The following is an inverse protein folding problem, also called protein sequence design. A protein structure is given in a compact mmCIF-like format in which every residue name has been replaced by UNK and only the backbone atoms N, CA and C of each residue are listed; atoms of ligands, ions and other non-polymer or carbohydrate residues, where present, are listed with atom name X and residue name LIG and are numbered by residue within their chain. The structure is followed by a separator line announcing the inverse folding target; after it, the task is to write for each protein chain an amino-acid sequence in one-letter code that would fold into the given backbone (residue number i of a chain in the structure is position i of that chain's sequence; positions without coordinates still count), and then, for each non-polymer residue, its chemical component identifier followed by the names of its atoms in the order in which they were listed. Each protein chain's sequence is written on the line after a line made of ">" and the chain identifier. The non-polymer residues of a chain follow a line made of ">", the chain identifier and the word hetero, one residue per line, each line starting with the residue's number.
data_IF_683575953358
#
_entry.id   IF_683575953358
#
_cell.length_a   1.000
_cell.length_b   1.000
_cell.length_c   1.000
_cell.angle_alpha   90.00
_cell.angle_beta   90.00
_cell.angle_gamma   90.00
#
_symmetry.space_group_name_H-M   'P 1'
#
loop_
_entity.id
_entity.type
_entity.pdbx_description
1 polymer ?
#
# COMPACT_ATOMS: atom_id res chain seq x y z
N UNK A 1 -23.84 48.54 -61.44
CA UNK A 1 -23.99 48.80 -62.64
C UNK A 1 -22.71 48.65 -63.28
N UNK A 2 -22.55 47.28 -63.83
CA UNK A 2 -21.14 46.80 -64.65
C UNK A 2 -21.85 45.29 -65.00
N UNK A 3 -22.25 44.71 -66.13
CA UNK A 3 -21.16 44.60 -67.33
C UNK A 3 -21.54 42.89 -67.75
N UNK A 4 -22.19 42.57 -68.79
CA UNK A 4 -21.69 41.59 -69.70
C UNK A 4 -21.29 40.34 -69.41
N UNK A 5 -22.31 38.92 -69.66
CA UNK A 5 -23.11 38.81 -70.80
C UNK A 5 -23.13 37.48 -71.04
N UNK A 6 -23.98 36.85 -71.45
CA UNK A 6 -24.84 35.37 -71.98
C UNK A 6 -23.96 34.76 -73.24
N UNK A 7 -24.33 33.61 -73.18
CA UNK A 7 -24.18 32.89 -74.75
C UNK A 7 -23.98 31.05 -74.13
N UNK A 8 -24.52 30.26 -74.03
CA UNK A 8 -25.59 29.19 -74.98
C UNK A 8 -24.24 28.49 -75.92
N UNK A 9 -24.68 27.29 -75.75
CA UNK A 9 -25.18 26.05 -77.35
C UNK A 9 -24.76 24.85 -76.71
N UNK A 10 -25.84 24.20 -76.27
CA UNK A 10 -26.29 22.96 -76.53
C UNK A 10 -25.68 22.12 -77.78
N UNK A 11 -25.80 20.72 -77.21
CA UNK A 11 -25.34 19.69 -78.28
C UNK A 11 -26.57 18.20 -77.85
N UNK A 12 -27.56 18.53 -78.17
CA UNK A 12 -28.14 17.17 -78.01
C UNK A 12 -28.46 16.80 -79.44
N UNK A 13 -27.92 16.13 -80.01
CA UNK A 13 -28.29 14.98 -81.37
C UNK A 13 -28.47 13.52 -81.61
N UNK A 14 -30.43 13.49 -81.60
CA UNK A 14 -30.81 12.18 -81.83
C UNK A 14 -30.21 11.24 -82.70
N UNK A 15 -30.23 10.06 -82.18
CA UNK A 15 -30.64 8.80 -83.32
C UNK A 15 -31.27 8.80 -84.29
N UNK A 16 -31.71 8.67 -85.72
CA UNK A 16 -32.22 8.29 -86.07
C UNK A 16 -31.82 7.27 -86.93
N UNK A 17 -32.56 6.07 -87.49
CA UNK A 17 -32.55 5.19 -88.38
C UNK A 17 -32.68 5.38 -89.79
N UNK A 18 -32.12 4.60 -90.55
CA UNK A 18 -32.27 4.68 -92.03
C UNK A 18 -31.63 3.09 -92.11
N UNK A 19 -32.49 1.99 -92.81
CA UNK A 19 -31.87 0.74 -93.59
C UNK A 19 -31.43 0.77 -94.86
N UNK A 20 -30.54 0.21 -95.22
CA UNK A 20 -30.42 -0.38 -96.25
C UNK A 20 -29.89 -1.94 -96.23
N UNK A 21 -30.74 -2.43 -97.47
CA UNK A 21 -30.95 -4.13 -97.48
C UNK A 21 -29.80 -4.10 -98.83
N UNK A 22 -28.97 -4.89 -98.25
CA UNK A 22 -28.20 -5.80 -100.13
C UNK A 22 -27.23 -7.10 -99.60
N UNK A 23 -27.70 -7.84 -99.76
CA UNK A 23 -27.59 -9.49 -99.60
C UNK A 23 -26.03 -9.37 -99.75
N UNK A 24 -25.40 -10.20 -99.38
CA UNK A 24 -24.35 -11.41 -99.48
C UNK A 24 -23.91 -12.22 -98.41
N UNK A 25 -23.49 -13.91 -98.79
CA UNK A 25 -22.95 -14.57 -97.80
C UNK A 25 -23.62 -14.83 -96.74
N UNK A 26 -24.31 -15.78 -96.49
CA UNK A 26 -24.72 -17.01 -95.49
C UNK A 26 -23.58 -18.16 -95.10
N UNK A 27 -22.36 -17.16 -94.53
CA UNK A 27 -21.34 -18.09 -93.76
C UNK A 27 -20.68 -17.11 -92.87
N UNK A 28 -20.28 -17.52 -91.91
CA UNK A 28 -19.22 -17.37 -90.41
C UNK A 28 -20.18 -16.15 -89.46
N UNK A 29 -21.83 -16.45 -89.29
CA UNK A 29 -22.19 -15.70 -88.07
C UNK A 29 -22.02 -16.50 -86.73
N UNK A 30 -21.74 -17.49 -86.62
CA UNK A 30 -21.63 -18.59 -84.99
C UNK A 30 -20.02 -18.27 -84.62
N UNK A 31 -18.61 -17.56 -85.42
CA UNK A 31 -17.36 -17.35 -84.88
C UNK A 31 -17.27 -15.91 -84.47
N UNK A 32 -18.20 -14.98 -84.81
CA UNK A 32 -18.11 -13.39 -84.30
C UNK A 32 -18.93 -13.42 -82.48
N UNK A 33 -20.22 -13.92 -82.95
CA UNK A 33 -20.62 -13.96 -81.60
C UNK A 33 -20.29 -14.87 -80.27
N UNK A 34 -19.61 -15.97 -80.48
CA UNK A 34 -18.78 -16.87 -79.56
C UNK A 34 -17.48 -16.07 -79.35
N UNK A 35 -16.95 -14.93 -79.51
CA UNK A 35 -15.98 -14.30 -79.57
C UNK A 35 -16.22 -13.04 -78.64
N UNK A 36 -17.52 -12.09 -79.01
CA UNK A 36 -17.54 -11.36 -78.11
C UNK A 36 -19.24 -11.47 -77.00
N UNK A 37 -19.29 -13.13 -76.98
CA UNK A 37 -20.37 -13.87 -75.61
C UNK A 37 -18.24 -14.15 -74.54
N UNK A 38 -17.91 -14.77 -75.14
CA UNK A 38 -16.62 -15.15 -74.43
C UNK A 38 -15.80 -13.70 -73.67
N UNK A 39 -15.87 -12.81 -74.47
CA UNK A 39 -15.13 -11.47 -73.87
C UNK A 39 -15.93 -10.77 -73.10
N UNK A 40 -17.39 -10.67 -72.92
CA UNK A 40 -18.53 -10.53 -72.12
C UNK A 40 -18.43 -11.35 -71.50
N UNK A 41 -18.53 -12.88 -71.16
CA UNK A 41 -18.07 -13.37 -69.74
C UNK A 41 -17.19 -13.09 -68.98
N UNK A 42 -15.87 -13.02 -69.88
CA UNK A 42 -14.63 -12.73 -68.42
C UNK A 42 -14.84 -11.45 -68.36
N UNK A 43 -15.20 -10.27 -69.10
CA UNK A 43 -15.60 -9.23 -68.47
C UNK A 43 -16.05 -8.88 -67.26
N UNK A 44 -17.52 -10.15 -67.29
CA UNK A 44 -18.33 -10.19 -66.38
C UNK A 44 -17.69 -10.73 -65.20
N UNK A 45 -16.63 -11.84 -65.55
CA UNK A 45 -15.92 -12.34 -64.72
C UNK A 45 -14.94 -11.48 -63.70
N UNK A 46 -14.00 -10.47 -64.10
CA UNK A 46 -13.07 -9.77 -63.70
C UNK A 46 -14.35 -8.57 -62.71
N UNK A 47 -15.67 -8.06 -63.43
CA UNK A 47 -16.01 -7.21 -62.65
C UNK A 47 -16.92 -7.69 -61.30
N UNK A 48 -16.90 -9.09 -61.78
CA UNK A 48 -17.37 -9.91 -59.83
C UNK A 48 -16.20 -9.76 -59.34
N UNK A 49 -15.16 -10.35 -59.65
CA UNK A 49 -13.95 -10.85 -58.81
C UNK A 49 -13.95 -9.19 -58.38
N UNK A 50 -13.52 -8.27 -59.22
CA UNK A 50 -13.46 -6.40 -58.82
C UNK A 50 -14.11 -6.33 -58.11
N UNK A 51 -15.53 -6.50 -58.04
CA UNK A 51 -16.72 -5.88 -56.69
C UNK A 51 -16.12 -6.87 -55.63
N UNK A 52 -15.71 -7.99 -55.13
CA UNK A 52 -15.75 -8.78 -54.33
C UNK A 52 -14.65 -8.67 -53.36
N UNK A 53 -13.48 -8.20 -54.10
CA UNK A 53 -11.71 -7.05 -53.78
C UNK A 53 -12.42 -6.27 -53.69
N UNK A 54 -13.18 -5.39 -54.60
CA UNK A 54 -13.40 -3.99 -53.20
C UNK A 54 -14.06 -4.01 -52.02
N UNK A 55 -15.44 -5.20 -51.88
CA UNK A 55 -15.99 -5.50 -51.19
C UNK A 55 -14.96 -5.91 -49.48
N UNK A 56 -14.04 -6.92 -49.92
CA UNK A 56 -13.65 -7.49 -49.06
C UNK A 56 -12.53 -6.59 -48.27
N UNK A 57 -11.82 -5.66 -49.27
CA UNK A 57 -11.30 -4.96 -48.94
C UNK A 57 -12.10 -3.54 -47.91
N UNK A 58 -13.20 -3.21 -48.15
CA UNK A 58 -14.19 -2.21 -47.32
C UNK A 58 -14.67 -2.46 -46.44
N UNK A 59 -14.86 -3.95 -46.54
CA UNK A 59 -15.18 -4.68 -44.65
C UNK A 59 -13.85 -4.98 -43.61
N UNK A 60 -12.68 -4.63 -44.59
CA UNK A 60 -11.31 -5.22 -44.17
C UNK A 60 -10.85 -3.46 -43.41
N UNK A 61 -11.14 -2.21 -43.95
CA UNK A 61 -11.18 -0.95 -43.55
C UNK A 61 -11.85 -1.29 -42.61
N UNK A 62 -13.32 -0.91 -42.79
CA UNK A 62 -14.45 -1.12 -41.65
C UNK A 62 -13.82 -1.44 -40.06
N UNK A 63 -13.27 -3.18 -40.35
CA UNK A 63 -13.06 -4.02 -39.19
C UNK A 63 -11.48 -2.72 -38.67
N UNK A 64 -10.71 -2.67 -39.09
CA UNK A 64 -9.11 -2.05 -39.08
C UNK A 64 -9.94 -0.58 -38.22
N UNK A 65 -10.89 0.04 -38.66
CA UNK A 65 -11.07 1.50 -37.66
C UNK A 65 -12.40 1.11 -36.77
N UNK A 66 -13.17 0.55 -36.65
CA UNK A 66 -13.69 -0.08 -35.49
C UNK A 66 -12.51 -0.46 -34.34
N UNK A 67 -11.23 -1.19 -34.96
CA UNK A 67 -10.17 -1.90 -33.86
C UNK A 67 -9.64 -0.39 -33.54
N UNK A 68 -9.40 0.01 -34.40
CA UNK A 68 -8.73 1.93 -34.01
C UNK A 68 -9.23 2.01 -32.95
N UNK A 69 -10.36 2.36 -33.01
CA UNK A 69 -11.23 3.43 -32.14
C UNK A 69 -11.50 2.61 -30.77
N UNK A 70 -11.58 1.28 -31.19
CA UNK A 70 -11.15 -0.18 -29.73
C UNK A 70 -10.10 0.53 -28.83
N UNK A 71 -8.59 0.17 -29.49
CA UNK A 71 -7.53 1.08 -29.08
C UNK A 71 -7.54 2.42 -28.12
N UNK A 72 -8.20 3.40 -29.04
CA UNK A 72 -8.13 4.58 -28.69
C UNK A 72 -9.10 4.75 -27.34
N UNK A 73 -10.25 4.19 -27.31
CA UNK A 73 -10.92 3.83 -26.35
C UNK A 73 -9.71 3.44 -24.89
N UNK A 74 -9.23 2.44 -25.02
CA UNK A 74 -8.67 1.73 -24.24
C UNK A 74 -7.25 2.48 -23.63
N UNK A 75 -6.86 3.10 -24.71
CA UNK A 75 -5.77 4.10 -24.30
C UNK A 75 -6.27 5.13 -23.01
N UNK A 76 -7.19 6.28 -23.79
CA UNK A 76 -8.34 7.26 -22.94
C UNK A 76 -8.65 6.33 -21.10
N UNK A 77 -9.06 5.15 -21.17
CA UNK A 77 -9.13 4.15 -20.07
C UNK A 77 -8.02 4.06 -19.38
N UNK A 78 -6.95 3.64 -19.92
CA UNK A 78 -5.94 3.59 -19.14
C UNK A 78 -4.98 4.91 -18.90
N UNK A 79 -4.66 5.39 -19.45
CA UNK A 79 -4.69 6.97 -19.37
C UNK A 79 -5.77 8.21 -18.12
N UNK A 80 -6.97 7.66 -17.72
CA UNK A 80 -7.60 8.14 -16.55
C UNK A 80 -7.64 7.06 -15.73
N UNK A 81 -7.02 6.14 -16.06
CA UNK A 81 -6.48 5.36 -14.69
C UNK A 81 -5.10 5.49 -14.19
N UNK A 82 -4.22 5.89 -15.00
CA UNK A 82 -3.11 6.50 -14.65
C UNK A 82 -3.18 7.92 -14.39
N UNK A 83 -4.00 8.97 -14.55
CA UNK A 83 -4.16 10.28 -13.87
C UNK A 83 -5.11 9.96 -12.64
N UNK A 84 -5.88 9.12 -12.54
CA UNK A 84 -6.65 8.17 -11.01
C UNK A 84 -5.52 8.36 -9.97
N UNK A 85 -4.34 7.38 -10.38
CA UNK A 85 -3.73 6.80 -9.74
C UNK A 85 -2.53 7.42 -9.57
N UNK A 86 -2.29 8.42 -10.09
CA UNK A 86 -0.92 9.60 -10.26
C UNK A 86 -2.15 11.28 -10.51
N UNK A 87 -2.36 11.74 -9.35
CA UNK A 87 -3.07 13.00 -9.44
C UNK A 87 -2.09 14.11 -9.99
N UNK A 88 -2.09 14.67 -10.70
CA UNK A 88 -1.00 15.52 -11.06
C UNK A 88 0.27 15.40 -12.04
N UNK A 89 0.90 14.52 -12.67
CA UNK A 89 1.95 14.11 -13.26
C UNK A 89 1.95 15.17 -14.55
N UNK A 90 2.06 16.46 -15.24
CA UNK A 90 2.01 17.01 -16.28
C UNK A 90 3.36 18.34 -16.28
N UNK A 91 3.64 18.50 -15.25
CA UNK A 91 4.92 18.91 -15.08
C UNK A 91 6.11 18.77 -14.26
N UNK A 92 7.39 19.33 -15.32
CA UNK A 92 8.95 19.18 -14.86
C UNK A 92 8.97 19.14 -12.92
N UNK A 93 8.20 20.03 -12.88
CA UNK A 93 8.17 20.59 -11.25
C UNK A 93 7.74 19.77 -10.25
N UNK A 94 6.73 18.99 -10.72
CA UNK A 94 6.28 17.99 -9.85
C UNK A 94 7.38 17.16 -9.83
N UNK A 95 8.36 16.43 -10.79
CA UNK A 95 9.19 15.54 -10.53
C UNK A 95 10.38 16.42 -10.03
N UNK A 96 10.55 17.05 -9.86
CA UNK A 96 12.06 17.77 -9.33
C UNK A 96 11.28 17.87 -7.66
N UNK A 97 10.10 18.65 -7.36
CA UNK A 97 9.22 18.37 -6.21
C UNK A 97 9.01 16.89 -5.29
N UNK A 98 9.13 15.96 -6.47
CA UNK A 98 9.30 14.27 -5.53
C UNK A 98 10.32 13.84 -5.64
N UNK A 99 11.40 14.46 -6.31
CA UNK A 99 13.29 13.77 -6.44
C UNK A 99 13.28 14.55 -4.75
N UNK A 100 13.01 16.03 -4.40
CA UNK A 100 13.15 16.80 -3.28
C UNK A 100 12.92 16.31 -2.51
N UNK A 101 11.46 15.31 -2.42
CA UNK A 101 10.78 14.79 -0.99
C UNK A 101 11.60 13.75 -1.13
N UNK A 102 11.73 12.67 -1.85
CA UNK A 102 12.41 11.22 -2.21
C UNK A 102 14.16 11.44 -1.10
N UNK A 103 14.56 12.76 -1.78
CA UNK A 103 16.14 13.08 -1.14
C UNK A 103 16.02 13.40 0.12
N UNK A 104 15.06 14.17 0.42
CA UNK A 104 15.49 14.98 2.26
C UNK A 104 13.95 13.65 2.68
N UNK A 105 13.21 12.39 2.10
CA UNK A 105 13.32 11.52 2.99
C UNK A 105 14.18 10.09 3.37
N UNK A 106 15.05 10.11 2.38
CA UNK A 106 16.15 9.39 2.41
C UNK A 106 17.13 10.16 3.66
N UNK A 107 17.44 11.03 3.16
CA UNK A 107 18.58 11.73 4.22
C UNK A 107 17.95 11.82 5.37
N UNK A 108 16.41 12.02 5.77
CA UNK A 108 15.69 11.59 7.25
C UNK A 108 16.07 10.24 7.05
N UNK A 109 15.89 9.54 6.69
CA UNK A 109 16.41 7.87 7.25
C UNK A 109 17.47 7.59 7.28
N UNK A 110 18.59 8.33 6.60
CA UNK A 110 19.71 8.08 6.97
C UNK A 110 20.12 8.70 8.39
N UNK A 111 19.61 9.89 8.86
CA UNK A 111 19.67 9.98 9.97
C UNK A 111 18.95 9.07 11.45
N UNK A 112 18.23 8.55 10.90
CA UNK A 112 17.33 7.49 11.98
C UNK A 112 18.31 6.32 12.17
N UNK A 113 18.84 6.00 10.68
CA UNK A 113 19.81 5.01 10.41
C UNK A 113 20.88 5.20 11.73
N UNK A 114 21.48 6.92 11.20
CA UNK A 114 22.81 6.47 12.04
C UNK A 114 22.58 6.91 13.62
N UNK A 115 21.12 7.32 13.88
CA UNK A 115 20.33 7.47 15.71
C UNK A 115 20.50 5.97 16.08
N UNK A 116 20.28 4.90 15.03
CA UNK A 116 20.24 3.46 15.48
C UNK A 116 21.38 3.14 15.82
N UNK A 117 22.14 3.27 15.34
CA UNK A 117 24.09 3.03 15.09
C UNK A 117 23.97 3.31 16.16
N UNK A 118 24.20 5.00 16.86
CA UNK A 118 24.76 5.28 17.84
C UNK A 118 24.23 4.40 19.13
N UNK A 119 22.66 4.42 19.03
CA UNK A 119 21.89 3.55 20.75
C UNK A 119 22.49 2.23 20.28
N UNK A 120 23.05 1.60 19.48
CA UNK A 120 23.49 -0.24 19.27
C UNK A 120 24.29 0.36 19.98
N UNK A 121 25.72 0.71 19.55
CA UNK A 121 27.09 1.54 20.41
C UNK A 121 26.80 1.82 21.88
N UNK A 122 25.95 2.54 22.36
CA UNK A 122 25.29 2.72 23.40
C UNK A 122 25.03 1.37 24.65
N UNK A 123 24.21 1.08 23.67
CA UNK A 123 23.89 -0.86 24.34
C UNK A 123 24.42 -1.40 24.75
N UNK A 124 25.79 -1.38 23.44
CA UNK A 124 26.90 -2.93 23.08
C UNK A 124 28.07 -2.33 24.51
N UNK A 125 27.85 -0.92 24.90
CA UNK A 125 28.45 -0.27 25.80
C UNK A 125 28.64 -0.75 26.91
N UNK A 126 27.21 -0.62 27.67
CA UNK A 126 26.38 -0.89 28.40
C UNK A 126 26.46 -2.32 28.83
N UNK A 127 26.38 -3.29 28.01
CA UNK A 127 26.22 -4.82 27.92
C UNK A 127 28.09 -4.95 28.26
N UNK A 128 28.83 -4.06 27.81
CA UNK A 128 30.60 -4.38 28.26
C UNK A 128 30.94 -3.90 29.39
N UNK A 129 30.41 -2.45 30.05
CA UNK A 129 30.46 -2.28 31.36
C UNK A 129 29.83 -3.38 32.29
N UNK A 130 28.69 -3.92 32.10
CA UNK A 130 27.96 -4.97 32.86
C UNK A 130 29.43 -6.59 33.06
N UNK A 131 29.92 -6.64 31.71
CA UNK A 131 30.68 -7.76 31.68
C UNK A 131 31.89 -7.58 32.30
N UNK A 132 32.24 -6.29 32.49
CA UNK A 132 33.28 -6.02 33.34
C UNK A 132 33.46 -6.05 34.68
N UNK A 133 31.97 -5.89 35.05
CA UNK A 133 31.64 -5.52 36.54
C UNK A 133 31.49 -6.56 36.92
N UNK A 134 30.86 -8.09 35.96
CA UNK A 134 30.76 -8.82 36.62
C UNK A 134 32.53 -10.20 36.01
N UNK A 135 33.04 -9.53 35.29
CA UNK A 135 34.61 -9.80 35.43
C UNK A 135 35.08 -9.70 36.34
N UNK A 136 35.11 -8.11 37.19
CA UNK A 136 35.59 -7.63 38.31
C UNK A 136 35.30 -8.43 39.48
N UNK A 137 33.86 -8.98 39.47
CA UNK A 137 33.57 -9.75 40.42
C UNK A 137 34.25 -11.08 40.86
N UNK A 138 34.61 -11.78 39.40
CA UNK A 138 35.18 -13.19 39.58
C UNK A 138 36.60 -13.10 39.48
N UNK A 139 37.61 -11.66 39.35
CA UNK A 139 38.97 -11.75 39.40
C UNK A 139 39.43 -12.23 40.85
N UNK A 140 39.86 -13.15 39.92
CA UNK A 140 41.49 -13.92 41.33
C UNK A 140 41.78 -13.40 42.64
N UNK A 141 41.78 -12.09 42.75
CA UNK A 141 42.59 -11.37 43.81
C UNK A 141 41.89 -11.39 44.63
N UNK A 142 40.51 -11.79 45.17
CA UNK A 142 39.45 -12.51 45.79
C UNK A 142 39.89 -14.00 46.88
N UNK A 143 40.76 -14.55 46.15
CA UNK A 143 41.05 -15.88 46.44
C UNK A 143 42.48 -15.61 46.64
N UNK A 144 43.34 -14.86 46.22
CA UNK A 144 44.80 -14.61 46.68
C UNK A 144 44.42 -13.76 48.00
N UNK A 145 43.84 -12.69 48.12
CA UNK A 145 43.75 -12.12 49.51
C UNK A 145 43.32 -13.03 50.70
N UNK A 146 42.39 -13.94 50.35
CA UNK A 146 41.71 -15.19 51.30
C UNK A 146 42.81 -15.55 51.71
N UNK A 147 43.74 -16.12 50.82
CA UNK A 147 44.71 -16.87 51.85
C UNK A 147 45.30 -16.54 52.26
N UNK A 148 45.86 -14.94 52.10
CA UNK A 148 46.18 -13.56 52.61
C UNK A 148 45.58 -13.69 54.01
N UNK A 149 44.39 -13.52 53.70
CA UNK A 149 43.81 -13.07 55.10
C UNK A 149 43.93 -14.40 55.98
N UNK A 150 43.71 -15.68 55.57
CA UNK A 150 43.91 -16.87 56.15
C UNK A 150 45.07 -17.03 56.62
N UNK A 151 46.73 -17.11 56.15
CA UNK A 151 47.51 -16.74 56.48
C UNK A 151 47.71 -15.59 57.37
N UNK A 152 47.04 -14.88 57.48
CA UNK A 152 46.92 -13.04 58.45
C UNK A 152 46.27 -13.59 59.51
N UNK A 153 45.02 -14.81 59.86
CA UNK A 153 44.18 -14.79 60.48
C UNK A 153 44.68 -15.82 61.53
N UNK A 154 45.52 -16.69 61.32
CA UNK A 154 46.13 -17.47 61.95
C UNK A 154 47.03 -16.93 63.04
N UNK A 155 47.68 -15.50 62.08
CA UNK A 155 48.84 -14.77 63.42
C UNK A 155 48.30 -13.98 64.58
N UNK A 156 47.31 -13.59 64.34
CA UNK A 156 46.44 -12.70 65.59
C UNK A 156 44.88 -13.15 65.73
N UNK A 157 44.72 -13.74 66.52
CA UNK A 157 43.13 -13.64 67.61
C UNK A 157 43.51 -12.76 68.44
N UNK A 158 42.84 -12.17 68.96
CA UNK A 158 41.55 -12.05 69.60
C UNK A 158 40.63 -10.65 69.25
N UNK A 159 40.91 -9.77 68.36
CA UNK A 159 40.49 -8.53 68.72
C UNK A 159 39.99 -7.60 67.75
N UNK A 160 40.23 -8.25 66.43
CA UNK A 160 39.82 -7.37 65.02
C UNK A 160 38.38 -7.99 64.42
N UNK A 161 38.11 -9.22 64.62
CA UNK A 161 36.61 -9.98 64.34
C UNK A 161 35.76 -8.77 63.84
N UNK A 162 35.29 -7.67 64.82
CA UNK A 162 34.33 -6.90 64.85
C UNK A 162 34.73 -5.79 63.80
N UNK A 163 35.60 -5.22 63.29
CA UNK A 163 35.89 -4.48 62.46
C UNK A 163 36.38 -4.96 61.26
N UNK A 164 36.78 -5.94 61.06
CA UNK A 164 36.54 -7.19 59.36
C UNK A 164 35.01 -7.03 59.01
N UNK A 165 34.28 -7.45 59.94
CA UNK A 165 32.91 -8.15 59.62
C UNK A 165 32.29 -6.79 59.10
N UNK A 166 32.75 -5.40 59.90
CA UNK A 166 31.85 -4.62 59.38
C UNK A 166 32.44 -4.08 57.88
N UNK A 167 33.81 -3.63 57.88
CA UNK A 167 34.45 -3.67 56.52
C UNK A 167 33.86 -4.41 55.11
N UNK A 168 33.78 -6.06 55.53
CA UNK A 168 33.18 -6.91 54.33
C UNK A 168 31.68 -6.75 54.35
N UNK A 169 30.86 -6.41 55.27
CA UNK A 169 29.22 -5.91 55.01
C UNK A 169 29.66 -4.33 54.35
N UNK A 170 30.22 -3.70 53.97
CA UNK A 170 30.26 -2.34 53.39
C UNK A 170 31.14 -2.61 52.14
N UNK A 171 31.85 -3.98 51.63
CA UNK A 171 32.03 -3.95 50.46
C UNK A 171 30.84 -5.30 49.65
N UNK A 172 30.30 -6.25 50.69
CA UNK A 172 29.32 -6.47 50.26
C UNK A 172 28.12 -5.45 49.47
N UNK A 173 27.51 -4.35 50.25
CA UNK A 173 26.87 -3.42 50.24
C UNK A 173 27.66 -2.75 48.83
N UNK A 174 28.73 -2.11 48.86
CA UNK A 174 28.92 -1.36 47.46
C UNK A 174 29.07 -2.31 46.41
N UNK A 175 29.50 -3.72 46.41
CA UNK A 175 29.13 -4.65 45.29
C UNK A 175 27.86 -5.04 45.06
N UNK A 176 26.53 -4.85 45.80
CA UNK A 176 25.11 -4.76 45.46
C UNK A 176 24.85 -3.87 45.19
N UNK A 177 25.33 -2.67 45.52
CA UNK A 177 24.58 -1.42 45.16
C UNK A 177 24.93 -0.95 43.44
N UNK A 178 26.71 -1.48 43.10
CA UNK A 178 26.99 -1.36 41.77
C UNK A 178 26.47 -2.23 40.85
N UNK A 179 25.70 -3.29 41.33
CA UNK A 179 25.26 -4.47 40.18
C UNK A 179 24.17 -3.94 40.48
N UNK A 180 23.15 -3.23 41.11
CA UNK A 180 22.18 -2.98 40.93
C UNK A 180 21.99 -1.66 39.80
N UNK A 181 22.70 -0.72 39.96
CA UNK A 181 23.13 0.45 39.36
C UNK A 181 23.23 -0.37 37.72
N UNK A 182 23.92 -0.87 37.46
CA UNK A 182 24.48 -1.33 36.26
C UNK A 182 23.53 -2.52 35.63
N UNK A 183 22.47 -3.07 36.55
CA UNK A 183 20.99 -3.68 36.29
C UNK A 183 20.17 -2.29 35.73
N UNK A 184 19.89 -1.49 36.39
CA UNK A 184 18.92 -0.31 35.92
C UNK A 184 19.04 0.52 35.27
N UNK A 185 20.41 0.82 34.84
CA UNK A 185 20.44 1.22 33.72
C UNK A 185 20.56 0.19 31.90
N UNK A 186 20.97 -0.61 32.05
CA UNK A 186 20.76 -2.05 31.05
C UNK A 186 19.26 -1.81 31.14
N UNK A 187 18.39 -2.26 31.92
CA UNK A 187 17.38 -2.14 31.80
C UNK A 187 16.34 -0.83 31.50
N UNK A 188 17.03 0.26 31.81
CA UNK A 188 16.22 1.32 30.85
C UNK A 188 16.76 1.55 29.46
N UNK A 189 17.50 1.30 29.22
CA UNK A 189 18.40 1.16 28.09
C UNK A 189 17.63 0.08 27.16
N UNK A 190 16.86 -1.35 27.61
CA UNK A 190 16.48 -1.90 26.71
C UNK A 190 14.88 -1.50 26.56
N UNK A 191 14.70 -0.92 28.10
CA UNK A 191 12.62 -0.21 27.89
C UNK A 191 12.64 0.96 26.62
N UNK A 192 14.29 1.31 26.55
CA UNK A 192 14.16 2.10 25.08
C UNK A 192 14.08 2.03 24.09
N UNK A 193 14.84 1.08 24.32
CA UNK A 193 15.22 0.05 22.46
C UNK A 193 13.59 -0.53 22.00
N UNK A 194 12.55 -1.12 22.97
CA UNK A 194 11.78 -1.53 23.15
C UNK A 194 10.32 -0.82 22.47
N UNK A 195 10.92 0.65 22.84
CA UNK A 195 9.75 1.24 22.63
C UNK A 195 10.14 1.90 21.04
N UNK A 196 11.36 2.32 20.50
CA UNK A 196 11.62 2.28 18.78
C UNK A 196 11.47 1.00 18.53
N UNK A 197 11.22 0.09 18.30
CA UNK A 197 10.67 -1.35 17.86
C UNK A 197 9.84 -1.22 17.57
N UNK A 198 8.51 -0.94 18.31
CA UNK A 198 7.01 -1.39 18.76
C UNK A 198 6.68 -2.31 19.18
N UNK A 199 7.53 -3.05 19.59
CA UNK A 199 7.41 -4.04 20.45
C UNK A 199 7.03 -3.79 21.88
N UNK A 200 7.25 -2.87 22.49
CA UNK A 200 6.84 -2.21 23.87
C UNK A 200 4.93 -1.44 23.68
N UNK A 201 4.63 -1.49 22.32
CA UNK A 201 3.31 -0.48 21.78
C UNK A 201 1.84 -1.35 22.19
N UNK A 202 2.04 -3.02 21.75
CA UNK A 202 1.41 -3.85 22.88
C UNK A 202 1.38 -3.69 24.46
N UNK A 203 2.36 -3.73 25.11
CA UNK A 203 1.96 -3.34 26.25
C UNK A 203 1.20 -2.07 27.33
N UNK A 204 1.36 -0.95 26.16
CA UNK A 204 0.77 0.44 26.71
C UNK A 204 -0.87 0.00 25.75
N UNK A 205 -0.90 -0.98 24.88
CA UNK A 205 -2.24 -0.89 24.15
C UNK A 205 -3.03 -2.27 25.38
N UNK A 206 -2.43 -2.86 26.04
CA UNK A 206 -2.94 -3.81 27.12
C UNK A 206 -2.87 -3.47 28.65
N UNK A 207 -2.38 -2.09 28.74
CA UNK A 207 -2.55 -1.52 29.87
C UNK A 207 -3.85 -0.61 29.55
N UNK A 208 -4.19 0.14 28.31
CA UNK A 208 -5.46 0.54 27.91
C UNK A 208 -6.87 -0.29 28.18
N UNK A 209 -6.45 -1.55 27.63
CA UNK A 209 -7.38 -2.83 27.16
C UNK A 209 -7.73 -3.26 28.23
N UNK A 210 -7.13 -3.85 29.62
CA UNK A 210 -7.57 -4.43 31.19
C UNK A 210 -8.38 -3.43 31.58
N UNK A 211 -9.02 -2.36 31.53
CA UNK A 211 -10.05 -1.47 31.86
C UNK A 211 -11.63 -1.51 31.20
N UNK A 212 -11.34 -2.01 29.62
CA UNK A 212 -12.47 -1.78 29.03
C UNK A 212 -13.55 -2.88 29.11
N UNK A 213 -14.32 -2.45 30.08
CA UNK A 213 -15.94 -2.96 30.40
C UNK A 213 -16.45 -3.20 28.67
N UNK A 214 -17.33 -3.56 28.58
CA UNK A 214 -18.49 -3.83 27.28
C UNK A 214 -19.42 -2.22 27.50
N UNK A 215 -19.31 -1.95 27.96
CA UNK A 215 -20.07 -0.52 28.01
C UNK A 215 -19.21 0.56 27.85
N UNK A 216 -18.08 0.79 27.83
CA UNK A 216 -17.17 1.64 27.97
C UNK A 216 -15.39 1.27 26.94
N UNK A 217 -16.24 0.65 25.80
CA UNK A 217 -15.33 0.34 25.06
C UNK A 217 -14.47 1.65 24.02
N UNK A 218 -13.61 1.78 23.86
CA UNK A 218 -12.61 3.00 22.82
C UNK A 218 -12.29 2.90 21.35
N UNK A 219 -12.22 3.57 20.56
CA UNK A 219 -11.33 3.07 19.02
C UNK A 219 -10.30 3.84 19.75
N UNK A 220 -9.35 2.74 19.20
CA UNK A 220 -7.87 2.88 19.38
C UNK A 220 -6.86 3.78 18.08
N UNK A 221 -7.28 2.62 16.94
CA UNK A 221 -7.13 3.41 15.97
C UNK A 221 -8.30 3.04 14.33
N UNK A 222 -8.46 3.70 13.81
CA UNK A 222 -9.03 3.85 12.53
C UNK A 222 -8.02 4.13 11.19
N UNK A 223 -8.69 3.15 10.21
CA UNK A 223 -7.68 2.93 9.21
C UNK A 223 -9.28 3.20 8.35
N UNK A 224 -8.89 4.56 7.93
CA UNK A 224 -10.36 4.86 6.73
C UNK A 224 -10.23 4.23 5.14
N UNK A 225 -9.55 3.98 5.16
CA UNK A 225 -8.89 3.10 3.72
C UNK A 225 -9.90 1.88 3.64
N UNK A 226 -9.62 0.98 4.46
CA UNK A 226 -10.18 -0.34 4.59
C UNK A 226 -11.68 0.22 5.55
N UNK A 227 -12.07 0.99 5.95
CA UNK A 227 -13.05 1.01 6.43
C UNK A 227 -13.31 0.30 7.62
N UNK A 228 -11.82 0.10 8.26
CA UNK A 228 -11.86 -0.82 9.44
C UNK A 228 -11.16 0.23 11.00
N UNK A 229 -11.66 -0.38 11.98
CA UNK A 229 -12.02 0.36 13.29
C UNK A 229 -11.60 -0.66 14.51
N UNK A 230 -10.18 -0.40 14.92
CA UNK A 230 -9.66 -1.10 15.99
C UNK A 230 -10.20 -0.66 17.43
N UNK A 231 -10.94 -1.86 17.99
CA UNK A 231 -10.96 -1.55 19.32
C UNK A 231 -10.58 -1.78 20.58
N UNK A 232 -10.55 -1.30 21.40
CA UNK A 232 -9.84 -1.80 22.85
C UNK A 232 -10.46 -2.69 23.57
N UNK A 233 -11.45 -3.68 22.87
CA UNK A 233 -11.93 -4.63 23.57
C UNK A 233 -12.18 -5.80 22.92
N UNK A 234 -12.31 -7.64 23.28
CA UNK A 234 -11.72 -8.49 22.98
C UNK A 234 -12.96 -9.36 23.11
N UNK A 235 -12.44 -10.90 22.85
CA UNK A 235 -12.65 -11.94 23.35
C UNK A 235 -12.94 -12.09 25.19
N UNK A 236 -12.34 -11.38 25.71
CA UNK A 236 -12.14 -11.34 27.78
C UNK A 236 -13.74 -10.61 27.89
N UNK A 237 -13.94 -9.43 26.83
CA UNK A 237 -14.89 -8.69 27.47
C UNK A 237 -16.70 -9.38 26.99
N UNK A 238 -16.33 -10.21 26.19
CA UNK A 238 -17.29 -11.13 25.89
C UNK A 238 -18.14 -11.02 24.30
N UNK A 239 -16.93 -10.10 23.49
CA UNK A 239 -16.96 -9.76 21.99
C UNK A 239 -17.03 -11.17 20.98
N UNK A 240 -18.04 -11.09 19.97
CA UNK A 240 -17.95 -11.91 19.26
C UNK A 240 -18.04 -11.25 18.04
N UNK A 241 -17.64 -12.23 16.83
CA UNK A 241 -17.54 -12.15 15.31
C UNK A 241 -19.13 -12.18 14.99
N UNK A 242 -19.37 -10.73 14.17
CA UNK A 242 -20.45 -10.28 13.81
C UNK A 242 -21.58 -9.47 15.13
N UNK A 243 -21.33 -9.65 16.03
CA UNK A 243 -21.66 -8.11 16.85
C UNK A 243 -21.74 -6.91 16.36
N UNK A 244 -22.77 -6.55 16.50
CA UNK A 244 -22.75 -4.66 16.24
C UNK A 244 -22.31 -3.90 17.28
N UNK A 245 -22.25 -2.55 17.21
CA UNK A 245 -21.55 -1.72 18.26
C UNK A 245 -21.79 -0.29 17.70
N UNK A 246 -22.51 0.18 18.48
CA UNK A 246 -22.66 1.93 18.17
C UNK A 246 -21.63 2.77 18.56
N UNK A 247 -21.20 3.91 17.73
CA UNK A 247 -20.07 4.76 17.89
C UNK A 247 -21.03 5.89 18.44
N UNK A 248 -20.16 6.43 19.75
CA UNK A 248 -20.78 7.87 19.88
C UNK A 248 -19.94 8.50 20.39
N UNK A 249 -19.87 9.83 19.99
CA UNK A 249 -19.18 11.22 20.16
C UNK A 249 -20.03 12.58 20.84
N UNK A 250 -19.49 12.96 21.82
CA UNK A 250 -20.17 13.73 22.48
C UNK A 250 -21.64 13.52 23.05
N UNK A 251 -22.21 12.19 23.21
CA UNK A 251 -23.41 11.86 23.20
C UNK A 251 -24.12 12.46 21.64
N UNK A 252 -23.56 11.84 20.75
CA UNK A 252 -24.33 12.02 19.26
C UNK A 252 -23.88 10.76 18.97
N UNK A 253 -24.97 9.74 18.39
CA UNK A 253 -24.38 8.64 17.57
C UNK A 253 -23.81 9.09 16.68
N UNK A 254 -22.42 8.53 15.94
CA UNK A 254 -21.62 8.75 14.72
C UNK A 254 -22.12 7.46 13.26
N UNK A 255 -22.57 6.51 14.00
CA UNK A 255 -22.53 5.35 13.30
C UNK A 255 -22.78 4.13 13.88
N UNK A 256 -22.27 2.68 13.22
CA UNK A 256 -22.53 1.40 13.59
C UNK A 256 -21.49 0.64 13.22
N UNK A 257 -20.59 0.31 13.85
CA UNK A 257 -19.28 -1.01 13.44
C UNK A 257 -19.84 -2.41 12.78
N UNK A 258 -19.60 -3.08 12.57
CA UNK A 258 -19.50 -5.05 12.69
C UNK A 258 -18.23 -5.25 13.13
N UNK A 259 -18.22 -5.84 14.18
CA UNK A 259 -16.87 -6.92 14.02
C UNK A 259 -17.21 -7.76 13.39
N UNK A 260 -15.55 -8.04 12.56
CA UNK A 260 -15.23 -9.56 11.87
C UNK A 260 -14.48 -10.03 12.45
N UNK A 261 -13.37 -9.34 13.56
CA UNK A 261 -12.39 -10.27 14.04
C UNK A 261 -12.32 -10.12 15.76
N UNK A 262 -11.71 -11.12 16.00
CA UNK A 262 -11.66 -10.91 17.78
C UNK A 262 -10.45 -11.67 18.06
N UNK A 263 -9.50 -10.72 18.61
CA UNK A 263 -8.64 -11.46 19.63
C UNK A 263 -8.80 -11.34 20.86
N UNK A 264 -7.82 -11.87 22.53
CA UNK A 264 -8.07 -11.94 23.44
C UNK A 264 -8.42 -10.45 24.15
N UNK A 265 -8.13 -9.06 23.56
CA UNK A 265 -8.11 -8.04 24.25
C UNK A 265 -8.41 -7.09 23.12
N UNK A 266 -8.51 -6.88 21.70
CA UNK A 266 -8.48 -6.23 20.81
C UNK A 266 -9.98 -7.12 20.18
N UNK A 267 -10.43 -6.13 18.89
CA UNK A 267 -11.05 -6.63 18.03
C UNK A 267 -11.23 -5.67 16.89
N UNK A 268 -11.51 -5.84 15.61
CA UNK A 268 -11.41 -5.33 14.23
C UNK A 268 -12.77 -5.07 14.00
N UNK A 269 -13.31 -3.83 13.84
CA UNK A 269 -14.91 -3.54 13.04
C UNK A 269 -14.85 -3.00 12.24
N UNK A 270 -15.31 -3.45 11.13
CA UNK A 270 -15.89 -2.99 9.58
C UNK A 270 -17.17 -1.63 10.03
N UNK A 271 -17.02 -0.67 9.65
CA UNK A 271 -17.95 0.48 9.50
C UNK A 271 -19.19 0.26 8.29
N UNK A 272 -20.45 -0.03 9.12
CA UNK A 272 -21.69 -0.65 7.86
C UNK A 272 -22.48 0.82 7.70
N UNK A 273 -22.68 1.60 8.86
CA UNK A 273 -23.33 2.96 8.87
C UNK A 273 -22.99 3.79 9.54
N UNK A 274 -22.71 4.86 8.86
CA UNK A 274 -22.62 6.45 9.18
C UNK A 274 -23.58 6.86 9.34
N UNK A 275 -24.25 7.66 10.27
CA UNK A 275 -25.04 8.82 10.41
C UNK A 275 -25.20 10.14 9.09
N UNK A 276 -23.75 10.57 9.41
CA UNK A 276 -23.44 11.15 8.63
C UNK A 276 -21.86 11.37 7.68
N UNK A 277 -21.93 11.43 6.30
CA UNK A 277 -20.73 10.85 5.31
C UNK A 277 -19.62 12.02 5.95
N UNK A 278 -20.06 13.22 6.59
CA UNK A 278 -19.06 14.64 6.89
C UNK A 278 -18.49 14.68 7.75
N UNK A 279 -18.80 13.38 8.77
CA UNK A 279 -18.09 12.81 10.32
C UNK A 279 -17.85 11.67 10.11
N UNK A 280 -16.82 11.37 10.15
CA UNK A 280 -15.69 10.17 10.05
C UNK A 280 -15.39 9.66 11.84
N UNK A 281 -15.25 8.68 11.77
CA UNK A 281 -15.06 8.12 13.45
C UNK A 281 -13.48 8.40 13.43
N UNK A 282 -13.45 8.44 14.47
CA UNK A 282 -11.92 9.38 15.44
C UNK A 282 -11.46 8.09 16.05
N UNK A 283 -10.30 8.48 16.41
CA UNK A 283 -10.00 7.40 17.32
C UNK A 283 -10.07 8.17 18.84
N UNK A 284 -10.79 7.59 19.78
CA UNK A 284 -11.03 7.92 21.08
C UNK A 284 -12.56 7.49 20.80
N UNK A 285 -13.52 7.59 20.04
CA UNK A 285 -15.01 7.41 20.23
C UNK A 285 -15.07 6.45 21.13
N UNK A 286 -16.64 6.24 21.62
CA UNK A 286 -17.48 5.60 22.47
C UNK A 286 -17.66 4.27 21.59
N UNK A 287 -17.44 3.44 22.01
CA UNK A 287 -18.16 2.22 21.69
C UNK A 287 -19.21 1.66 22.40
N UNK A 288 -20.82 1.47 22.06
CA UNK A 288 -21.17 0.83 22.95
C UNK A 288 -21.95 -0.42 22.47
N UNK A 289 -22.65 -1.80 22.98
CA UNK A 289 -22.91 -2.90 22.15
C UNK A 289 -24.78 -2.37 21.88
N UNK A 290 -25.06 -2.62 20.95
CA UNK A 290 -26.51 -2.63 20.43
C UNK A 290 -27.00 -4.20 21.04
N UNK A 291 -27.70 -4.05 21.94
CA UNK A 291 -28.24 -5.58 22.12
C UNK A 291 -29.99 -5.75 21.71
N UNK A 292 -30.53 -4.83 20.60
CA UNK A 292 -31.39 -5.22 19.58
C UNK A 292 -30.95 -5.95 19.03
N UNK A 293 -31.30 -7.30 19.05
CA UNK A 293 -32.10 -8.40 18.37
C UNK A 293 -32.23 -9.59 19.23
#
# INVERSE_FOLDING_TARGET
>A
MASFGRLVLAGCLTITLAGNAAAQSRSSLTDRDSGDAAKTARLNEQLLLARESIRSLTESLALANSEAEVFKRQAEDLQAKFDALAPGSKSDGDIEERLLSTVNELTRQQKENALLLERLLGLAESVQVFLKSVETSDNDDGDAFIRKLEAKAAQKSDAVAGAEAKELLETIKRNQTAQAEARASLESELRAADRMLGVGATDDLDAQAARATLTDAAVVEVKPEFALVVANIGREAGVKIGMPFQVWRDNRRVGEVRVIDVRDRISGAVIQNLVSEEDPIKTGDRLRVDTRR
#
